data_IF_933238878527
#
_entry.id   IF_933238878527
#
_cell.length_a   1.000
_cell.length_b   1.000
_cell.length_c   1.000
_cell.angle_alpha   90.00
_cell.angle_beta   90.00
_cell.angle_gamma   90.00
#
_symmetry.space_group_name_H-M   'P 1'
#
loop_
_entity.id
_entity.type
_entity.pdbx_description
1 polymer ?
#
# COMPACT_ATOMS: atom_id res chain seq x y z
N UNK A 1 69.65 19.28 33.69
CA UNK A 1 68.24 18.77 33.83
C UNK A 1 67.91 19.06 32.40
N UNK A 2 67.23 17.85 31.55
CA UNK A 2 66.58 18.12 30.77
C UNK A 2 65.25 17.44 30.79
N UNK A 3 64.03 18.11 31.09
CA UNK A 3 62.94 17.61 31.32
C UNK A 3 62.47 16.57 30.26
N UNK A 4 61.78 15.62 29.90
CA UNK A 4 61.11 14.77 29.23
C UNK A 4 59.47 14.92 29.74
N UNK A 5 58.79 15.69 28.38
CA UNK A 5 57.54 16.24 28.88
C UNK A 5 56.37 14.93 28.04
N UNK A 6 55.76 13.55 28.76
CA UNK A 6 55.03 12.68 28.25
C UNK A 6 54.17 13.12 28.28
N UNK A 7 53.46 13.28 27.01
CA UNK A 7 52.09 13.34 26.63
C UNK A 7 51.08 12.34 27.04
N UNK A 8 50.49 12.09 27.46
CA UNK A 8 49.26 11.38 27.72
C UNK A 8 47.87 11.28 27.25
N UNK A 9 48.04 10.68 25.97
CA UNK A 9 46.87 10.39 24.80
C UNK A 9 45.59 10.03 25.46
N UNK A 10 44.46 10.26 26.11
CA UNK A 10 43.41 9.73 27.08
C UNK A 10 41.97 9.11 25.71
N UNK A 11 42.37 8.43 24.95
CA UNK A 11 41.10 8.19 24.12
C UNK A 11 39.77 7.29 25.11
N UNK A 12 39.23 8.90 25.38
CA UNK A 12 37.94 8.41 25.76
C UNK A 12 37.15 7.75 24.57
N UNK A 13 36.51 6.67 25.05
CA UNK A 13 35.49 5.52 24.33
C UNK A 13 33.89 6.56 24.84
N UNK A 14 33.30 7.25 23.92
CA UNK A 14 31.90 8.24 24.17
C UNK A 14 31.06 7.17 23.82
N UNK A 15 29.63 6.29 24.66
CA UNK A 15 28.72 5.62 24.68
C UNK A 15 28.63 5.78 23.41
N UNK A 16 28.25 5.29 22.47
CA UNK A 16 27.32 5.66 21.17
C UNK A 16 26.09 5.20 21.32
N UNK A 17 25.14 5.71 22.42
CA UNK A 17 23.83 4.91 22.39
C UNK A 17 23.27 5.11 21.04
N UNK A 18 23.32 4.08 20.65
CA UNK A 18 22.89 3.37 19.26
C UNK A 18 21.23 3.51 19.42
N UNK A 19 20.42 4.52 19.57
CA UNK A 19 19.05 4.01 19.32
C UNK A 19 18.38 3.32 18.08
N UNK A 20 18.54 1.81 18.46
CA UNK A 20 17.99 0.81 17.50
C UNK A 20 16.45 1.07 17.53
N UNK A 21 15.84 1.62 16.55
CA UNK A 21 14.87 2.03 16.52
C UNK A 21 14.44 0.77 15.81
N UNK A 22 12.96 0.36 16.39
CA UNK A 22 12.48 -0.78 15.95
C UNK A 22 11.73 -0.89 14.71
N UNK A 23 12.59 -0.11 13.52
CA UNK A 23 11.71 0.48 12.52
C UNK A 23 12.07 -0.07 11.22
N UNK A 24 10.61 -1.01 11.12
CA UNK A 24 10.30 -1.76 9.96
C UNK A 24 9.44 -0.26 9.46
N UNK A 25 9.86 0.49 8.82
CA UNK A 25 9.52 1.63 8.15
C UNK A 25 8.15 0.96 7.30
N UNK A 26 7.10 1.72 7.97
CA UNK A 26 5.96 1.37 7.24
C UNK A 26 5.76 1.72 5.37
N UNK A 27 4.62 0.93 4.67
CA UNK A 27 4.71 1.26 3.41
C UNK A 27 4.31 2.50 2.90
N UNK A 28 5.21 3.15 2.62
CA UNK A 28 4.53 4.66 2.48
C UNK A 28 3.03 5.03 1.78
N UNK A 29 2.36 6.11 2.03
CA UNK A 29 0.87 6.23 1.71
C UNK A 29 0.47 5.98 0.22
N UNK A 30 1.21 6.64 -0.66
CA UNK A 30 1.21 6.49 -1.99
C UNK A 30 1.12 5.11 -2.63
N UNK A 31 1.52 4.03 -2.05
CA UNK A 31 2.22 2.76 -2.43
C UNK A 31 0.62 1.84 -1.63
N UNK A 32 0.06 2.28 -0.93
CA UNK A 32 -1.11 2.05 0.24
C UNK A 32 -2.37 1.53 -1.11
N UNK A 33 -3.43 0.73 -0.64
CA UNK A 33 -4.57 0.73 -1.12
C UNK A 33 -4.61 -0.68 -1.62
N UNK A 34 -5.69 -0.69 -2.44
CA UNK A 34 -6.24 -1.81 -3.61
C UNK A 34 -5.53 -1.57 -4.81
N UNK A 35 -5.15 -2.45 -5.79
CA UNK A 35 -4.97 -2.49 -6.77
C UNK A 35 -5.32 -3.98 -7.64
N UNK A 36 -5.34 -3.99 -8.46
CA UNK A 36 -6.29 -4.50 -9.99
C UNK A 36 -5.28 -4.60 -11.44
N UNK A 37 -5.90 -6.06 -11.73
CA UNK A 37 -4.94 -6.68 -13.16
C UNK A 37 -5.82 -5.05 -14.56
N UNK A 38 -7.19 -4.69 -13.91
CA UNK A 38 -7.97 -3.98 -14.39
C UNK A 38 -8.91 -2.61 -13.98
N UNK A 39 -9.05 -1.36 -14.80
CA UNK A 39 -9.90 -0.65 -13.45
C UNK A 39 -11.40 -1.12 -13.46
N UNK A 40 -12.04 -1.75 -14.28
CA UNK A 40 -12.98 -2.74 -14.02
C UNK A 40 -12.53 -3.78 -13.09
N UNK A 41 -11.80 -4.45 -13.14
CA UNK A 41 -11.61 -5.20 -11.84
C UNK A 41 -11.66 -5.12 -11.11
N UNK A 42 -11.57 -3.87 -10.67
CA UNK A 42 -11.61 -3.06 -8.64
C UNK A 42 -13.07 -3.52 -7.92
N UNK A 43 -13.87 -4.16 -9.19
CA UNK A 43 -15.33 -4.05 -8.06
C UNK A 43 -15.52 -6.33 -7.96
N UNK A 44 -14.49 -6.36 -8.45
CA UNK A 44 -14.54 -8.01 -8.15
C UNK A 44 -13.32 -8.16 -7.57
N UNK A 45 -13.38 -9.48 -6.59
CA UNK A 45 -12.60 -10.33 -5.54
C UNK A 45 -12.30 -11.29 -6.38
N UNK A 46 -12.77 -11.76 -7.74
CA UNK A 46 -12.52 -13.00 -8.85
C UNK A 46 -11.01 -12.82 -9.91
N UNK A 47 -10.05 -11.49 -9.26
CA UNK A 47 -9.45 -11.28 -10.52
C UNK A 47 -7.63 -11.69 -9.46
N UNK A 48 -7.16 -12.54 -10.38
CA UNK A 48 -6.22 -13.29 -10.15
C UNK A 48 -4.90 -12.18 -9.74
N UNK A 49 -5.06 -11.20 -10.08
CA UNK A 49 -4.06 -10.24 -10.23
C UNK A 49 -4.56 -8.97 -9.04
N UNK A 50 -5.34 -9.04 -8.38
CA UNK A 50 -5.39 -8.35 -7.13
C UNK A 50 -4.48 -8.32 -6.08
N UNK A 51 -3.96 -7.27 -5.55
CA UNK A 51 -3.33 -7.04 -5.05
C UNK A 51 -3.98 -5.47 -3.47
N UNK A 52 -3.87 -6.13 -2.22
CA UNK A 52 -3.79 -5.21 -1.41
C UNK A 52 -2.05 -4.75 -0.76
N UNK A 53 -1.91 -3.63 -0.45
CA UNK A 53 -0.79 -3.30 0.42
C UNK A 53 -1.75 -2.33 1.85
N UNK A 54 -1.31 -2.69 2.31
CA UNK A 54 -1.69 -2.17 3.96
C UNK A 54 -0.23 -1.73 4.44
N UNK A 55 -0.40 -0.50 5.46
CA UNK A 55 1.17 -0.08 5.75
C UNK A 55 1.97 -1.22 6.71
N UNK A 56 1.98 -2.96 6.91
CA UNK A 56 2.59 -3.66 7.59
C UNK A 56 2.47 -5.08 6.64
N UNK A 57 1.29 -5.30 5.94
CA UNK A 57 0.34 -6.34 5.50
C UNK A 57 0.76 -6.23 4.00
N UNK A 58 0.78 -7.20 3.14
CA UNK A 58 0.58 -7.42 1.92
C UNK A 58 -0.09 -8.65 1.83
N UNK A 59 -1.46 -8.34 0.64
CA UNK A 59 -2.35 -9.59 0.67
C UNK A 59 -2.56 -9.64 -0.82
N UNK A 60 -2.34 -10.82 -1.62
CA UNK A 60 -2.64 -11.07 -2.85
C UNK A 60 -3.81 -12.16 -3.26
N UNK A 61 -3.82 -12.56 -4.56
CA UNK A 61 -5.38 -13.49 -4.38
C UNK A 61 -4.68 -15.05 -3.82
N UNK A 62 -4.05 -15.69 -4.11
CA UNK A 62 -3.41 -16.98 -3.41
C UNK A 62 -2.65 -16.79 -2.41
N UNK A 63 -1.97 -15.40 -1.81
CA UNK A 63 -0.85 -15.58 -0.56
C UNK A 63 -0.94 -14.06 0.07
N UNK A 64 -0.68 -14.10 1.02
CA UNK A 64 -0.76 -13.41 1.76
C UNK A 64 0.31 -12.83 3.67
N UNK A 65 0.98 -12.00 4.10
CA UNK A 65 1.31 -11.95 5.38
C UNK A 65 1.94 -10.74 5.49
N UNK A 66 2.73 -10.42 6.34
CA UNK A 66 3.31 -9.35 7.11
C UNK A 66 4.59 -8.90 5.96
N UNK A 67 4.67 -7.49 6.34
CA UNK A 67 6.02 -7.08 5.31
C UNK A 67 6.82 -7.02 6.66
N UNK A 68 7.98 -7.49 6.62
CA UNK A 68 9.24 -7.69 7.52
C UNK A 68 9.91 -6.41 7.18
N UNK A 69 10.49 -6.04 5.92
CA UNK A 69 11.18 -5.07 5.46
C UNK A 69 10.46 -3.85 4.47
N UNK A 70 10.86 -2.39 4.35
CA UNK A 70 10.09 -1.69 3.27
C UNK A 70 11.84 -0.86 2.67
N UNK A 71 11.90 -1.14 1.40
CA UNK A 71 12.93 -0.55 0.91
C UNK A 71 12.97 0.59 0.01
N UNK A 72 12.98 1.75 -0.01
CA UNK A 72 12.91 2.65 -0.94
C UNK A 72 14.29 3.22 -1.59
N UNK A 73 13.65 3.39 -3.51
CA UNK A 73 14.42 4.34 -4.23
C UNK A 73 14.35 5.30 -4.62
N UNK A 74 14.49 6.66 -3.97
CA UNK A 74 13.60 7.62 -4.44
C UNK A 74 12.31 7.56 -4.06
N UNK A 75 11.29 8.35 -4.76
CA UNK A 75 9.85 8.29 -4.60
C UNK A 75 9.57 7.45 -5.21
N UNK A 76 9.71 6.81 -6.03
CA UNK A 76 8.52 5.90 -6.84
C UNK A 76 8.93 4.44 -6.61
N UNK A 77 10.14 4.10 -6.38
CA UNK A 77 10.82 2.49 -6.70
C UNK A 77 10.79 1.93 -5.08
N UNK A 78 10.19 0.97 -4.77
CA UNK A 78 9.99 0.74 -3.50
C UNK A 78 10.16 -1.26 -3.40
N UNK A 79 10.79 -1.52 -2.84
CA UNK A 79 10.93 -3.37 -2.53
C UNK A 79 10.80 -3.72 -1.08
N UNK A 80 9.99 -4.51 -0.73
CA UNK A 80 9.15 -5.13 0.45
C UNK A 80 10.20 -7.02 0.24
N UNK A 81 10.38 -6.74 1.51
CA UNK A 81 10.46 -8.30 2.16
C UNK A 81 9.12 -8.69 2.43
N UNK A 82 8.42 -9.66 2.73
CA UNK A 82 7.10 -10.42 2.91
C UNK A 82 7.45 -11.83 3.47
N UNK A 83 7.25 -12.21 4.90
CA UNK A 83 6.38 -13.88 5.04
C UNK A 83 5.10 -13.92 4.79
N UNK A 84 5.22 -14.72 3.16
CA UNK A 84 4.20 -14.83 2.85
C UNK A 84 3.46 -16.47 3.50
N UNK A 85 2.37 -16.53 3.18
CA UNK A 85 1.61 -17.70 3.63
C UNK A 85 0.59 -17.98 2.72
N UNK A 86 0.49 -19.05 2.02
CA UNK A 86 -0.87 -19.68 1.15
C UNK A 86 -0.29 -21.34 1.20
N UNK A 87 -1.66 -21.79 0.80
CA UNK A 87 -2.39 -23.13 0.24
C UNK A 87 -0.88 -24.22 1.50
N UNK A 88 -0.71 -23.66 2.89
CA UNK A 88 -0.50 -24.41 3.88
C UNK A 88 1.15 -24.20 4.26
N UNK A 89 1.50 -23.58 3.07
CA UNK A 89 3.05 -23.09 3.07
C UNK A 89 3.55 -21.44 3.50
N UNK A 90 4.66 -21.40 4.17
CA UNK A 90 5.14 -19.91 4.63
C UNK A 90 6.31 -19.93 3.96
N UNK A 91 6.89 -18.55 3.53
CA UNK A 91 8.23 -18.45 2.99
C UNK A 91 8.24 -17.54 2.79
N UNK A 92 9.55 -16.52 2.47
CA UNK A 92 10.24 -15.25 2.73
C UNK A 92 10.08 -14.80 1.13
N UNK A 93 9.42 -14.05 0.37
CA UNK A 93 9.57 -13.36 -0.83
C UNK A 93 9.92 -12.07 -0.80
N UNK A 94 10.44 -11.26 -2.13
CA UNK A 94 10.98 -10.16 -2.66
C UNK A 94 10.17 -9.39 -3.19
N UNK A 95 9.27 -8.73 -3.47
CA UNK A 95 8.73 -7.81 -4.59
C UNK A 95 8.72 -6.17 -4.59
N UNK A 96 9.34 -6.11 -5.71
CA UNK A 96 9.84 -4.72 -6.26
C UNK A 96 8.76 -4.15 -6.89
N UNK A 97 8.05 -3.17 -6.69
CA UNK A 97 7.07 -2.03 -7.53
C UNK A 97 7.89 -0.92 -7.98
N UNK A 98 7.54 -0.47 -8.68
CA UNK A 98 7.57 0.87 -9.38
C UNK A 98 6.68 1.72 -9.49
N UNK A 99 5.99 2.64 -9.04
CA UNK A 99 4.95 3.56 -9.20
C UNK A 99 5.03 4.56 -10.32
N UNK A 100 3.60 4.32 -10.86
CA UNK A 100 3.75 5.63 -11.88
C UNK A 100 3.87 7.32 -11.31
N UNK A 101 4.10 7.83 -12.36
CA UNK A 101 4.39 9.13 -11.92
C UNK A 101 2.80 9.52 -11.03
N UNK A 102 1.85 9.63 -11.63
CA UNK A 102 0.01 9.77 -11.76
C UNK A 102 -0.09 9.24 -10.90
N UNK A 103 0.70 8.22 -9.66
CA UNK A 103 0.44 7.37 -8.74
C UNK A 103 -0.97 5.98 -9.43
N UNK A 104 -1.34 6.11 -10.13
CA UNK A 104 -2.57 5.39 -11.06
C UNK A 104 -2.41 3.63 -11.53
N UNK A 105 -0.73 3.74 -11.48
CA UNK A 105 -0.25 2.21 -12.01
C UNK A 105 0.93 2.11 -11.16
N UNK A 106 0.94 0.63 -10.68
CA UNK A 106 1.64 0.08 -10.07
C UNK A 106 2.54 -1.33 -10.85
N UNK A 107 3.59 -0.88 -11.03
CA UNK A 107 4.48 -2.40 -11.70
C UNK A 107 5.13 -3.15 -10.95
N UNK A 108 5.04 -4.22 -10.92
CA UNK A 108 5.50 -5.04 -10.36
C UNK A 108 6.95 -6.06 -11.05
N UNK A 109 8.12 -5.56 -10.89
CA UNK A 109 8.82 -6.02 -11.88
C UNK A 109 9.67 -7.24 -11.47
N UNK A 110 9.56 -7.89 -10.14
CA UNK A 110 9.62 -9.54 -10.21
C UNK A 110 8.71 -10.60 -10.26
N UNK A 111 7.40 -10.13 -9.54
CA UNK A 111 6.84 -11.34 -9.93
C UNK A 111 6.65 -12.18 -10.96
N UNK A 112 6.67 -11.97 -12.03
CA UNK A 112 6.94 -12.66 -13.35
C UNK A 112 8.68 -12.40 -14.31
N UNK A 113 9.09 -13.40 -14.23
CA UNK A 113 10.47 -13.19 -14.68
C UNK A 113 10.57 -12.77 -15.97
N UNK A 114 11.07 -11.72 -16.37
CA UNK A 114 11.71 -11.36 -17.63
C UNK A 114 10.21 -10.38 -17.93
N UNK A 115 9.57 -10.16 -16.99
CA UNK A 115 8.28 -9.24 -17.61
C UNK A 115 7.91 -8.48 -16.55
N UNK A 116 6.77 -7.78 -17.03
CA UNK A 116 6.60 -6.12 -16.36
C UNK A 116 5.20 -6.41 -15.93
N UNK A 117 4.65 -6.62 -14.85
CA UNK A 117 2.83 -6.79 -14.16
C UNK A 117 2.83 -5.67 -14.47
N UNK A 118 1.76 -5.30 -14.51
CA UNK A 118 1.34 -3.79 -14.55
C UNK A 118 0.04 -3.84 -13.75
N UNK A 119 -0.62 -3.34 -12.63
CA UNK A 119 -1.86 -3.17 -11.60
C UNK A 119 -2.30 -1.97 -11.63
N UNK A 120 -3.46 -1.83 -11.43
CA UNK A 120 -4.47 -0.07 -11.70
C UNK A 120 -4.62 -0.09 -10.25
N UNK A 121 -4.79 1.25 -9.78
CA UNK A 121 -4.94 1.50 -8.58
C UNK A 121 -6.51 1.69 -8.55
N UNK A 122 -7.44 1.15 -7.86
CA UNK A 122 -8.46 1.14 -7.46
C UNK A 122 -8.95 2.11 -6.76
N UNK A 123 -10.11 2.71 -7.17
CA UNK A 123 -10.93 3.72 -6.18
C UNK A 123 -10.82 3.40 -4.96
N UNK A 124 -10.64 3.88 -3.98
CA UNK A 124 -10.61 3.83 -2.22
C UNK A 124 -12.12 3.55 -1.89
N UNK A 125 -12.67 2.23 -1.58
CA UNK A 125 -14.25 2.25 -1.64
C UNK A 125 -14.73 2.28 -0.28
N UNK A 126 -13.77 3.11 0.61
CA UNK A 126 -14.14 4.31 1.53
C UNK A 126 -14.71 5.62 1.14
N UNK A 127 -16.06 5.15 1.02
CA UNK A 127 -17.02 5.94 0.40
C UNK A 127 -18.48 5.62 -0.78
N UNK A 128 -18.38 4.58 -1.07
CA UNK A 128 -19.38 3.88 -1.40
C UNK A 128 -19.92 2.72 -1.01
N UNK A 129 -20.55 2.71 -0.12
CA UNK A 129 -21.35 1.67 0.44
C UNK A 129 -22.57 1.59 -0.71
N UNK A 130 -23.00 0.60 -1.64
CA UNK A 130 -23.99 0.43 -2.39
C UNK A 130 -25.08 0.21 -1.11
N UNK A 131 -25.73 1.03 -0.61
CA UNK A 131 -26.44 1.25 0.76
C UNK A 131 -26.94 2.35 1.72
N UNK A 132 -27.34 3.32 0.27
CA UNK A 132 -27.95 4.42 0.82
C UNK A 132 -27.87 5.28 -0.29
N UNK A 133 -28.59 5.24 -1.55
CA UNK A 133 -28.96 5.78 -2.72
C UNK A 133 -30.62 6.30 -1.93
N UNK A 134 -30.36 7.54 -0.88
CA UNK A 134 -31.71 8.04 -0.65
C UNK A 134 -32.05 8.63 -1.95
N UNK A 135 -32.93 8.26 -2.67
CA UNK A 135 -34.09 8.51 -3.58
C UNK A 135 -34.69 9.67 -2.99
N UNK A 136 -34.41 10.70 -3.97
CA UNK A 136 -35.21 12.22 -3.19
C UNK A 136 -36.86 12.05 -2.99
N UNK A 137 -37.94 11.80 -1.86
CA UNK A 137 -38.92 11.31 -2.32
C UNK A 137 -39.65 12.21 -3.30
N UNK A 138 -40.54 11.36 -3.82
CA UNK A 138 -41.51 12.20 -5.10
C UNK A 138 -42.30 13.73 -3.52
N UNK A 139 -41.97 14.46 -4.03
CA UNK A 139 -43.08 15.49 -4.02
C UNK A 139 -44.40 15.31 -3.66
N UNK A 140 -45.12 15.13 -2.65
CA UNK A 140 -46.40 14.61 -2.99
C UNK A 140 -47.34 15.96 -2.47
N UNK A 141 -47.70 16.39 -3.64
CA UNK A 141 -48.26 17.66 -3.74
C UNK A 141 -49.46 17.85 -4.80
N UNK A 142 -50.57 17.23 -3.82
CA UNK A 142 -52.04 18.18 -4.20
C UNK A 142 -52.85 17.17 -5.47
N UNK A 143 -53.51 16.16 -5.01
CA UNK A 143 -55.00 16.22 -5.40
C UNK A 143 -55.61 17.16 -5.75
N UNK A 144 -56.32 17.34 -6.90
CA UNK A 144 -57.14 17.81 -7.38
C UNK A 144 -57.81 19.08 -7.63
N UNK A 145 -57.93 19.96 -9.16
CA UNK A 145 -59.16 20.28 -9.14
C UNK A 145 -58.95 20.41 -10.70
N UNK A 146 -60.39 19.37 -11.39
CA UNK A 146 -60.62 19.40 -13.02
C UNK A 146 -61.47 20.83 -12.83
N UNK A 147 -61.60 21.44 -14.21
CA UNK A 147 -62.60 22.26 -14.37
C UNK A 147 -64.08 21.80 -15.30
N UNK A 148 -65.08 21.97 -14.85
CA UNK A 148 -66.54 21.63 -15.21
C UNK A 148 -66.75 22.66 -16.45
N UNK A 149 -66.76 22.05 -17.54
CA UNK A 149 -66.59 22.71 -19.00
C UNK A 149 -68.51 22.87 -18.99
N UNK A 150 -68.90 23.88 -20.01
CA UNK A 150 -70.17 23.90 -19.58
C UNK A 150 -71.02 23.45 -20.50
#
# INVERSE_FOLDING_TARGET
MKTRIFLSVSLSLLPLAACAGDGTSAVPDRFLGHWAGSPESCASEADDLILRIAPRHITHWESEGPIKAVVMRGHSEMALICELSGEGETWLSTVKFTLSPDGRRLIDNTTVPGRELVRYRCADTVGTRPGNASMPAPLRGALQSRPRSP
#
